data_IF_574651340603
#
_entry.id   IF_574651340603
#
_cell.length_a   1.000
_cell.length_b   1.000
_cell.length_c   1.000
_cell.angle_alpha   90.00
_cell.angle_beta   90.00
_cell.angle_gamma   90.00
#
_symmetry.space_group_name_H-M   'P 1'
#
loop_
_entity.id
_entity.type
_entity.pdbx_description
1 polymer ?
#
# COMPACT_ATOMS: atom_id res chain seq x y z
N UNK A 1 -6.65 -17.60 15.64
CA UNK A 1 -6.91 -18.21 14.05
C UNK A 1 -7.05 -17.85 12.85
N UNK A 2 -8.61 -16.89 12.69
CA UNK A 2 -8.30 -16.26 11.69
C UNK A 2 -7.33 -15.24 10.72
N UNK A 3 -6.65 -14.50 11.44
CA UNK A 3 -5.36 -13.97 11.11
C UNK A 3 -4.34 -15.00 10.39
N UNK A 4 -4.11 -15.91 11.18
CA UNK A 4 -2.96 -17.07 10.88
C UNK A 4 -3.60 -18.18 9.58
N UNK A 5 -4.95 -17.84 9.62
CA UNK A 5 -5.50 -18.58 8.12
C UNK A 5 -5.02 -17.51 7.14
N UNK A 6 -5.74 -16.51 7.20
CA UNK A 6 -5.81 -15.49 6.19
C UNK A 6 -4.21 -15.69 5.88
N UNK A 7 -3.43 -15.57 6.65
CA UNK A 7 -2.14 -15.43 6.05
C UNK A 7 -1.65 -16.97 5.10
N UNK A 8 -1.59 -17.45 5.57
CA UNK A 8 -1.83 -18.97 4.54
C UNK A 8 -2.09 -18.93 3.55
N UNK A 9 -3.75 -18.78 3.36
CA UNK A 9 -4.30 -18.07 2.15
C UNK A 9 -3.51 -17.61 0.82
N UNK A 10 -3.10 -16.12 2.15
CA UNK A 10 -2.43 -14.78 1.15
C UNK A 10 -1.48 -15.41 0.64
N UNK A 11 -0.17 -16.41 1.75
CA UNK A 11 0.58 -16.54 1.17
C UNK A 11 0.59 -17.74 0.14
N UNK A 12 0.01 -18.76 -0.06
CA UNK A 12 -0.73 -19.46 -1.07
C UNK A 12 -0.85 -18.52 -2.37
N UNK A 13 -0.97 -17.83 -2.88
CA UNK A 13 -1.33 -17.26 -3.85
C UNK A 13 0.29 -17.01 -4.25
N UNK A 14 1.35 -16.69 -3.89
CA UNK A 14 2.30 -16.66 -4.15
C UNK A 14 3.31 -17.96 -4.52
N UNK A 15 2.49 -19.06 -3.35
CA UNK A 15 3.72 -20.29 -3.82
C UNK A 15 2.61 -21.06 -5.26
N UNK A 16 1.79 -21.32 -5.28
CA UNK A 16 0.30 -21.55 -5.93
C UNK A 16 0.40 -21.21 -7.94
N UNK A 17 0.73 -19.94 -7.63
CA UNK A 17 0.71 -18.80 -8.65
C UNK A 17 -0.11 -18.92 -9.45
N UNK A 18 -1.64 -19.05 -8.97
CA UNK A 18 -2.80 -19.22 -10.23
C UNK A 18 -2.67 -17.69 -10.72
N UNK A 19 -3.52 -17.88 -11.89
CA UNK A 19 -4.12 -16.34 -12.39
C UNK A 19 -4.57 -15.37 -12.02
N UNK A 20 -4.13 -13.75 -12.08
CA UNK A 20 -4.67 -13.18 -11.09
C UNK A 20 -4.72 -11.99 -11.80
N UNK A 21 -5.66 -11.37 -11.81
CA UNK A 21 -6.15 -9.91 -12.35
C UNK A 21 -6.15 -8.85 -11.35
N UNK A 22 -5.26 -8.20 -11.09
CA UNK A 22 -5.10 -6.74 -10.41
C UNK A 22 -6.16 -5.60 -11.08
N UNK A 23 -6.51 -5.32 -9.77
CA UNK A 23 -7.17 -3.71 -10.44
C UNK A 23 -6.67 -2.79 -9.41
N UNK A 24 -6.23 -1.78 -9.52
CA UNK A 24 -6.38 -0.61 -8.62
C UNK A 24 -6.83 0.28 -8.95
N UNK A 25 -7.21 1.16 -8.00
CA UNK A 25 -8.03 2.20 -7.87
C UNK A 25 -7.31 3.19 -7.01
N UNK A 26 -6.18 4.38 -7.23
CA UNK A 26 -5.51 5.27 -6.47
C UNK A 26 -6.51 6.76 -6.43
N UNK A 27 -7.02 7.20 -5.53
CA UNK A 27 -6.89 8.84 -5.34
C UNK A 27 -5.95 9.10 -4.41
N UNK A 28 -5.70 10.29 -5.19
CA UNK A 28 -4.47 11.10 -4.40
C UNK A 28 -4.82 12.69 -3.95
N UNK A 29 -5.01 13.40 -2.77
CA UNK A 29 -5.44 15.24 -2.52
C UNK A 29 -4.01 15.18 -1.94
N UNK A 30 -3.35 15.56 -2.30
CA UNK A 30 -2.51 17.19 -1.92
C UNK A 30 -3.03 18.90 -1.26
N UNK A 31 -2.44 18.95 0.17
CA UNK A 31 -3.22 20.30 0.73
C UNK A 31 -1.80 20.54 0.68
N UNK A 32 -1.61 22.27 0.81
CA UNK A 32 -0.60 22.70 0.77
C UNK A 32 -1.41 24.47 0.30
N UNK A 33 -0.58 24.82 0.86
CA UNK A 33 -1.11 26.93 0.71
C UNK A 33 0.11 27.43 0.30
N UNK A 34 -0.58 28.46 -0.93
CA UNK A 34 0.28 29.37 -1.76
C UNK A 34 0.98 28.50 -2.79
N UNK A 35 2.53 29.05 -2.86
CA UNK A 35 3.24 28.47 -3.80
C UNK A 35 3.38 27.21 -3.62
N UNK A 36 3.00 26.21 -2.86
CA UNK A 36 3.25 24.73 -2.56
C UNK A 36 1.79 24.25 -2.87
N UNK A 37 0.63 25.15 -2.94
CA UNK A 37 -1.09 24.42 -3.13
C UNK A 37 -0.24 23.95 -4.98
N UNK A 38 0.49 25.01 -5.80
CA UNK A 38 0.43 24.91 -7.31
C UNK A 38 1.59 23.81 -7.49
N UNK A 39 2.44 23.63 -6.87
CA UNK A 39 3.39 22.52 -7.22
C UNK A 39 2.49 21.20 -6.76
N UNK A 40 1.78 21.59 -5.75
CA UNK A 40 0.93 20.34 -5.30
C UNK A 40 -0.31 19.69 -6.58
N UNK A 41 -0.47 20.54 -6.98
CA UNK A 41 -1.35 20.19 -8.22
C UNK A 41 -0.85 19.66 -9.16
N UNK A 42 0.29 20.78 -9.70
CA UNK A 42 0.90 19.96 -10.68
C UNK A 42 1.50 18.48 -10.96
N UNK A 43 1.87 18.29 -9.69
CA UNK A 43 2.53 16.90 -9.24
C UNK A 43 0.93 16.08 -9.32
N UNK A 44 0.10 16.32 -8.56
CA UNK A 44 -1.08 15.65 -8.90
C UNK A 44 -1.68 15.53 -10.42
N UNK A 45 -1.61 16.58 -11.38
CA UNK A 45 -2.27 16.30 -12.66
C UNK A 45 -1.23 15.79 -13.49
N UNK A 46 0.64 15.52 -13.12
CA UNK A 46 1.67 14.52 -13.41
C UNK A 46 1.35 13.34 -13.60
N UNK A 47 0.92 13.19 -11.92
CA UNK A 47 0.87 11.42 -11.73
C UNK A 47 -0.93 11.31 -12.16
N UNK A 48 -1.99 11.75 -12.64
CA UNK A 48 -3.30 11.28 -13.33
C UNK A 48 -2.62 11.32 -14.88
N UNK A 49 -1.90 12.26 -15.44
CA UNK A 49 -1.12 12.17 -17.00
C UNK A 49 -0.59 10.96 -17.41
N UNK A 50 -0.04 10.37 -16.42
CA UNK A 50 1.04 9.32 -16.51
C UNK A 50 0.41 7.95 -16.13
N UNK A 51 -0.92 7.81 -15.69
CA UNK A 51 -2.17 6.91 -15.49
C UNK A 51 -1.63 6.21 -14.20
N UNK A 52 -0.53 7.10 -12.90
CA UNK A 52 0.16 6.69 -12.33
C UNK A 52 -1.31 6.00 -11.44
N UNK A 53 -2.46 7.33 -11.00
CA UNK A 53 -3.43 7.09 -10.19
C UNK A 53 -4.71 6.28 -11.05
N UNK A 54 -4.70 6.07 -11.70
CA UNK A 54 -5.61 4.87 -12.68
C UNK A 54 -5.04 3.62 -13.39
N UNK A 55 -3.96 2.71 -13.11
CA UNK A 55 -2.98 2.33 -13.83
C UNK A 55 -3.93 1.20 -14.28
N UNK A 56 -3.62 1.17 -15.74
CA UNK A 56 -4.24 -0.25 -16.15
C UNK A 56 -3.98 -1.66 -15.18
N UNK A 57 -5.20 -2.37 -15.74
CA UNK A 57 -5.30 -3.70 -15.23
C UNK A 57 -4.17 -4.40 -15.31
N UNK A 58 -3.63 -5.16 -14.42
CA UNK A 58 -2.39 -6.13 -14.78
C UNK A 58 -3.16 -7.65 -14.75
N UNK A 59 -2.74 -8.16 -15.69
CA UNK A 59 -3.07 -9.65 -15.97
C UNK A 59 -2.06 -10.68 -15.25
N UNK A 60 -1.57 -11.31 -14.39
CA UNK A 60 -0.56 -12.37 -14.38
C UNK A 60 -1.14 -13.63 -14.68
N UNK A 61 -0.74 -14.43 -15.46
CA UNK A 61 -1.17 -15.72 -16.09
C UNK A 61 -0.80 -17.25 -14.98
N UNK A 62 -1.30 -17.72 -14.58
CA UNK A 62 -1.12 -19.41 -13.99
C UNK A 62 0.43 -19.72 -14.41
N UNK A 63 0.98 -19.79 -12.81
CA UNK A 63 2.55 -20.12 -13.05
C UNK A 63 3.65 -18.68 -13.06
N UNK A 64 2.82 -17.88 -13.47
CA UNK A 64 3.84 -16.48 -13.88
C UNK A 64 4.39 -16.20 -12.37
N UNK A 65 5.19 -15.26 -12.25
CA UNK A 65 5.38 -14.82 -10.47
C UNK A 65 4.27 -13.33 -10.16
N UNK A 66 4.32 -13.39 -8.96
CA UNK A 66 3.05 -12.66 -8.44
C UNK A 66 3.56 -11.81 -7.61
N UNK A 67 5.24 -11.89 -7.54
CA UNK A 67 5.78 -11.00 -6.64
C UNK A 67 5.84 -9.40 -6.74
N UNK A 68 5.51 -8.62 -7.89
CA UNK A 68 4.72 -7.54 -8.59
C UNK A 68 3.41 -7.40 -8.46
N UNK A 69 2.52 -8.41 -8.29
CA UNK A 69 0.95 -8.31 -8.77
C UNK A 69 0.21 -8.45 -7.77
N UNK A 70 0.62 -9.22 -6.52
CA UNK A 70 0.38 -9.59 -5.25
C UNK A 70 0.91 -8.71 -4.20
N UNK A 71 0.08 -7.98 -2.91
CA UNK A 71 1.07 -7.58 -2.01
C UNK A 71 2.26 -8.56 -1.39
N UNK A 72 2.70 -8.13 -0.84
CA UNK A 72 3.58 -7.10 -0.67
C UNK A 72 4.61 -7.53 -1.52
N UNK A 73 4.98 -6.52 -2.16
CA UNK A 73 6.15 -6.74 -3.75
C UNK A 73 7.54 -6.80 -3.03
N UNK A 74 8.36 -7.94 -4.55
CA UNK A 74 9.24 -8.13 -4.56
C UNK A 74 9.60 -9.18 -3.22
N UNK A 75 8.53 -10.12 -2.96
CA UNK A 75 8.83 -10.81 -1.69
C UNK A 75 8.18 -12.22 -2.00
N UNK A 76 8.52 -12.92 -2.26
CA UNK A 76 8.13 -14.73 -1.94
C UNK A 76 7.16 -15.17 -0.90
N UNK A 77 6.38 -14.13 0.07
CA UNK A 77 4.97 -13.98 1.32
C UNK A 77 4.37 -12.73 0.49
N UNK A 78 3.27 -13.29 1.23
CA UNK A 78 1.75 -11.64 0.86
C UNK A 78 1.76 -11.15 2.22
N UNK A 79 1.66 -11.95 3.61
CA UNK A 79 1.31 -11.52 4.32
C UNK A 79 1.89 -12.47 5.87
N UNK A 80 2.82 -11.51 6.56
CA UNK A 80 2.65 -11.57 8.06
C UNK A 80 2.53 -11.35 9.14
N UNK A 81 0.81 -10.76 9.17
CA UNK A 81 0.31 -10.25 9.76
C UNK A 81 0.10 -10.60 11.06
N UNK A 82 0.27 -9.98 12.50
CA UNK A 82 0.38 -10.22 13.44
C UNK A 82 -1.29 -9.70 14.32
N UNK A 83 -1.73 -10.73 15.15
CA UNK A 83 -2.97 -10.45 15.54
C UNK A 83 -2.70 -8.97 16.42
N UNK A 84 -1.84 -8.69 16.79
CA UNK A 84 -1.02 -7.56 17.74
C UNK A 84 -0.92 -6.08 16.53
N UNK A 85 -1.48 -6.22 15.27
CA UNK A 85 -1.50 -5.36 14.16
C UNK A 85 -3.04 -5.29 13.60
N UNK A 86 -3.73 -6.20 14.22
CA UNK A 86 -5.80 -5.79 13.81
C UNK A 86 -6.27 -5.19 15.17
N UNK A 87 -7.27 -4.71 14.76
CA UNK A 87 -8.10 -3.92 15.79
C UNK A 87 -9.13 -5.14 15.68
N UNK A 88 -9.84 -5.71 14.28
CA UNK A 88 -10.65 -6.45 14.62
C UNK A 88 -11.03 -7.24 13.55
N UNK A 89 -10.96 -8.65 13.59
CA UNK A 89 -11.32 -9.74 12.68
C UNK A 89 -12.52 -11.10 12.48
N UNK A 90 -12.94 -10.53 11.49
CA UNK A 90 -14.52 -12.09 11.37
C UNK A 90 -14.34 -12.70 10.32
N UNK A 91 -14.63 -13.60 10.45
CA UNK A 91 -15.10 -14.89 9.37
C UNK A 91 -16.62 -15.23 9.10
N UNK A 92 -17.50 -15.57 8.30
CA UNK A 92 -18.34 -15.84 7.76
C UNK A 92 -17.81 -16.95 6.43
N UNK A 93 -18.90 -18.32 6.64
CA UNK A 93 -18.71 -19.14 6.13
C UNK A 93 -20.24 -19.19 4.81
N UNK A 94 -19.79 -18.91 3.89
CA UNK A 94 -21.14 -18.97 2.63
C UNK A 94 -20.50 -19.77 1.85
N UNK A 95 -21.44 -20.63 0.91
CA UNK A 95 -21.39 -21.33 -0.11
C UNK A 95 -19.97 -22.28 -0.48
N UNK A 96 -19.79 -22.76 0.72
CA UNK A 96 -18.55 -23.55 0.93
C UNK A 96 -16.85 -22.57 0.62
N UNK A 97 -17.18 -21.59 0.85
CA UNK A 97 -16.44 -19.96 0.87
C UNK A 97 -15.88 -19.43 2.20
N UNK A 98 -14.93 -19.15 2.87
CA UNK A 98 -14.69 -18.72 4.05
C UNK A 98 -14.57 -16.91 3.65
N UNK A 99 -15.35 -16.13 3.99
CA UNK A 99 -15.27 -14.41 3.65
C UNK A 99 -14.47 -13.81 5.08
N UNK A 100 -13.38 -13.34 4.86
CA UNK A 100 -13.00 -13.08 6.08
C UNK A 100 -12.60 -11.12 5.59
N UNK A 101 -12.96 -10.79 6.98
CA UNK A 101 -12.73 -9.12 6.88
C UNK A 101 -11.91 -8.81 8.39
N UNK A 102 -10.77 -8.31 7.91
CA UNK A 102 -9.70 -7.84 8.51
C UNK A 102 -9.79 -6.51 8.80
N UNK A 103 -9.95 -5.83 9.47
CA UNK A 103 -9.71 -4.02 9.93
C UNK A 103 -8.07 -3.99 10.91
N UNK A 104 -7.05 -3.13 10.22
CA UNK A 104 -5.70 -3.14 10.75
C UNK A 104 -6.11 -2.02 11.98
N UNK A 105 -5.28 -1.92 13.38
CA UNK A 105 -4.93 -1.09 13.62
C UNK A 105 -4.26 0.48 13.23
N UNK A 106 -4.61 1.62 13.30
CA UNK A 106 -3.66 2.75 13.08
C UNK A 106 -2.45 2.81 13.32
N UNK A 107 -1.89 3.10 12.09
CA UNK A 107 -0.16 3.20 12.49
C UNK A 107 0.86 4.61 11.92
N UNK A 108 1.06 5.07 12.67
CA UNK A 108 2.45 6.20 12.74
C UNK A 108 3.58 5.41 11.90
N UNK A 109 4.31 5.72 11.24
CA UNK A 109 5.20 5.50 10.19
C UNK A 109 5.66 6.57 10.36
N UNK A 110 7.63 6.97 10.54
CA UNK A 110 8.11 7.94 10.35
C UNK A 110 9.20 7.28 8.85
N UNK A 111 9.74 8.44 8.75
CA UNK A 111 10.85 8.34 7.23
C UNK A 111 12.06 7.38 8.00
N UNK A 112 12.42 7.42 8.86
CA UNK A 112 12.96 6.06 9.16
C UNK A 112 12.77 4.57 9.34
N UNK A 113 11.56 4.65 9.36
CA UNK A 113 10.59 3.34 10.03
C UNK A 113 9.94 2.94 8.24
N UNK A 114 9.75 4.08 7.13
CA UNK A 114 9.74 3.88 5.88
C UNK A 114 11.27 3.28 5.15
N UNK A 115 12.02 3.51 5.44
CA UNK A 115 13.56 2.73 4.85
C UNK A 115 13.14 1.05 5.35
N UNK A 116 12.67 1.00 6.25
CA UNK A 116 12.55 -0.71 6.41
C UNK A 116 10.54 -0.93 6.27
N UNK A 117 10.47 -1.46 5.21
CA UNK A 117 8.96 -1.20 5.15
C UNK A 117 8.27 -2.57 6.11
N UNK A 118 9.39 -3.43 5.64
CA UNK A 118 8.93 -5.01 5.99
C UNK A 118 8.80 -5.25 7.49
N UNK A 119 9.19 -4.23 8.51
CA UNK A 119 9.60 -4.01 10.35
C UNK A 119 8.15 -3.45 10.54
N UNK A 120 7.00 -2.27 10.04
CA UNK A 120 6.21 -1.92 10.15
C UNK A 120 4.99 -2.97 10.23
N UNK A 121 3.44 -2.77 10.78
CA UNK A 121 2.52 -3.32 10.59
C UNK A 121 1.92 -3.67 9.34
N UNK A 122 2.05 -2.75 8.83
CA UNK A 122 1.22 -2.53 7.53
C UNK A 122 1.66 -2.73 6.43
N UNK A 123 3.67 -2.92 6.64
CA UNK A 123 4.33 -3.40 5.57
C UNK A 123 4.19 -4.87 5.38
N UNK A 124 3.59 -5.74 6.60
CA UNK A 124 3.60 -7.13 6.69
C UNK A 124 2.55 -7.63 5.79
N UNK A 125 1.28 -7.06 5.05
CA UNK A 125 0.37 -6.78 4.48
C UNK A 125 0.14 -6.27 3.03
N UNK A 126 0.49 -5.03 3.36
CA UNK A 126 -0.03 -3.91 2.14
C UNK A 126 1.67 -3.54 1.55
N UNK A 127 1.67 -3.14 0.47
CA UNK A 127 2.79 -2.11 -0.15
C UNK A 127 2.39 -0.40 0.87
N UNK A 128 3.58 -0.40 1.78
CA UNK A 128 3.12 1.01 1.95
C UNK A 128 4.47 1.93 1.17
N UNK A 129 4.28 3.28 1.13
CA UNK A 129 5.08 4.14 0.85
C UNK A 129 6.38 3.90 1.20
N UNK A 130 7.52 3.46 0.16
CA UNK A 130 9.07 3.49 1.02
C UNK A 130 9.72 5.05 1.00
N UNK A 131 10.48 4.98 1.73
CA UNK A 131 11.23 6.62 1.72
C UNK A 131 12.31 6.59 0.80
N UNK A 132 12.81 5.08 0.42
CA UNK A 132 14.13 4.88 -0.66
C UNK A 132 12.85 5.45 -2.04
N UNK A 133 11.79 4.83 -2.24
CA UNK A 133 11.18 5.27 -3.52
C UNK A 133 11.09 6.52 -3.50
N UNK A 134 10.96 7.09 -2.56
CA UNK A 134 10.77 8.92 -2.55
C UNK A 134 12.14 9.45 -2.47
N UNK A 135 13.00 9.04 -2.25
CA UNK A 135 14.47 9.74 -2.65
C UNK A 135 14.67 9.80 -3.68
N UNK A 136 14.83 8.45 -4.40
CA UNK A 136 15.25 8.34 -6.15
C UNK A 136 13.91 9.43 -6.92
N UNK A 137 12.98 9.39 -6.25
CA UNK A 137 11.93 10.48 -7.19
C UNK A 137 12.27 11.71 -6.81
N UNK A 138 12.32 11.99 -5.74
CA UNK A 138 13.26 13.65 -5.60
C UNK A 138 14.86 13.71 -5.82
N UNK A 139 15.47 12.94 -6.52
CA UNK A 139 17.06 13.19 -7.00
C UNK A 139 17.17 13.95 -8.33
N UNK A 140 15.54 13.26 -9.19
CA UNK A 140 15.37 14.69 -10.36
C UNK A 140 15.06 15.71 -10.07
N UNK A 141 14.54 16.15 -8.34
CA UNK A 141 14.15 17.14 -8.33
C UNK A 141 14.97 18.59 -7.15
N UNK A 142 16.30 17.20 -6.90
CA UNK A 142 17.04 17.86 -5.72
C UNK A 142 17.61 19.15 -6.14
N UNK A 143 17.70 19.96 -7.47
CA UNK A 143 18.20 20.81 -7.64
C UNK A 143 17.36 22.08 -6.94
N UNK A 144 15.62 21.74 -7.11
CA UNK A 144 14.77 22.46 -6.73
C UNK A 144 13.94 22.26 -4.96
N UNK A 145 14.27 21.09 -4.66
CA UNK A 145 13.76 20.58 -3.60
C UNK A 145 14.38 19.71 -2.68
N UNK A 146 14.80 20.12 -1.39
CA UNK A 146 15.50 19.16 -0.71
C UNK A 146 14.47 18.53 0.28
N UNK A 147 14.02 16.89 0.22
CA UNK A 147 13.08 16.51 1.10
C UNK A 147 14.10 16.39 3.11
N UNK A 148 13.41 17.00 3.80
CA UNK A 148 13.70 16.92 5.28
C UNK A 148 13.22 15.89 5.97
N UNK A 149 11.30 15.75 5.78
CA UNK A 149 10.98 14.22 6.36
C UNK A 149 10.01 14.07 6.05
N UNK A 150 9.30 12.99 6.00
CA UNK A 150 7.80 12.30 5.65
C UNK A 150 7.56 11.16 6.74
N UNK A 151 6.29 12.18 7.28
CA UNK A 151 5.21 11.56 8.19
C UNK A 151 4.14 10.23 7.36
N UNK A 152 3.86 9.28 7.63
CA UNK A 152 2.72 8.81 6.82
C UNK A 152 1.91 8.08 8.33
N UNK A 153 0.65 8.23 8.50
CA UNK A 153 -0.27 7.81 9.10
C UNK A 153 -1.37 6.82 8.37
N UNK A 154 -1.18 5.39 8.46
CA UNK A 154 -2.42 4.29 7.68
C UNK A 154 -3.57 4.69 9.08
N UNK A 155 -4.31 4.30 8.32
CA UNK A 155 -5.61 4.65 9.22
C UNK A 155 -6.80 4.38 8.33
N UNK A 156 -7.94 3.41 8.96
CA UNK A 156 -9.21 2.63 8.52
C UNK A 156 -8.77 1.34 7.25
N UNK A 157 -7.04 0.88 7.46
CA UNK A 157 -7.09 -0.39 6.33
C UNK A 157 -8.17 -1.56 6.13
N UNK A 158 -8.54 -1.87 5.61
CA UNK A 158 -9.41 -2.81 5.39
C UNK A 158 -9.07 -4.24 4.14
N UNK A 159 -8.94 -5.26 4.69
CA UNK A 159 -8.72 -6.26 3.84
C UNK A 159 -10.35 -7.06 3.98
N UNK A 160 -10.65 -7.68 3.17
CA UNK A 160 -11.39 -8.40 2.82
C UNK A 160 -11.38 -9.13 1.52
N UNK A 161 -11.30 -10.71 1.84
CA UNK A 161 -11.07 -11.85 1.35
C UNK A 161 -11.96 -13.27 1.04
N UNK A 162 -11.97 -13.76 -0.12
CA UNK A 162 -13.13 -14.84 0.09
C UNK A 162 -11.96 -16.04 -0.05
N UNK A 163 -11.51 -16.99 0.57
CA UNK A 163 -11.26 -18.54 0.53
C UNK A 163 -11.80 -19.30 0.79
N UNK A 164 -11.57 -20.34 -0.54
CA UNK A 164 -12.41 -21.19 -1.11
C UNK A 164 -12.04 -22.27 0.46
N UNK A 165 -13.30 -23.14 0.92
CA UNK A 165 -13.04 -23.99 2.45
C UNK A 165 -12.30 -25.25 2.05
N UNK A 166 -12.20 -25.86 1.29
CA UNK A 166 -12.05 -27.18 0.27
C UNK A 166 -10.57 -26.80 0.21
N UNK A 167 -9.98 -25.79 -0.65
CA UNK A 167 -9.15 -25.60 -1.04
C UNK A 167 -7.95 -24.73 -0.22
N UNK A 168 -8.62 -23.91 0.42
CA UNK A 168 -7.92 -23.12 0.92
C UNK A 168 -7.67 -21.95 -0.28
N UNK A 169 -7.99 -22.18 -1.27
CA UNK A 169 -7.63 -20.80 -2.41
C UNK A 169 -7.82 -20.06 -2.24
N UNK A 170 -7.28 -18.41 -2.14
CA UNK A 170 -7.89 -17.30 -2.32
C UNK A 170 -8.28 -17.32 -3.64
N UNK A 171 -10.27 -16.40 -3.77
CA UNK A 171 -10.54 -16.20 -5.01
C UNK A 171 -10.51 -15.11 -4.94
N UNK A 172 -10.38 -14.29 -3.84
CA UNK A 172 -10.56 -12.54 -4.15
C UNK A 172 -10.17 -12.31 -3.39
N UNK A 173 -9.49 -11.20 -3.16
CA UNK A 173 -8.89 -9.93 -2.00
C UNK A 173 -8.98 -8.54 -2.48
N UNK A 174 -9.62 -8.09 -1.63
CA UNK A 174 -9.73 -6.35 -1.85
C UNK A 174 -9.35 -5.62 -0.67
N UNK A 175 -8.79 -4.58 -0.90
CA UNK A 175 -7.27 -4.36 0.44
C UNK A 175 -7.94 -2.46 -0.20
N UNK A 176 -8.71 -2.20 1.05
CA UNK A 176 -8.59 -1.02 1.54
C UNK A 176 -7.53 -0.11 2.32
N UNK A 177 -6.77 0.76 1.40
CA UNK A 177 -5.47 1.15 2.42
C UNK A 177 -6.07 3.16 2.50
N UNK A 178 -5.84 3.62 3.19
CA UNK A 178 -5.95 4.65 3.21
C UNK A 178 -4.66 5.51 4.11
N UNK A 179 -3.93 6.65 3.73
CA UNK A 179 -2.34 6.89 3.71
C UNK A 179 -2.73 8.26 4.02
N UNK A 180 -2.35 8.82 5.32
CA UNK A 180 -2.15 10.14 5.06
C UNK A 180 -0.67 10.49 5.09
N UNK A 181 0.01 11.43 4.00
CA UNK A 181 1.55 11.59 4.35
C UNK A 181 1.56 12.94 4.69
N UNK A 182 2.57 13.20 5.25
CA UNK A 182 3.16 15.16 5.26
C UNK A 182 4.44 14.90 5.62
N UNK A 183 4.77 15.38 4.22
CA UNK A 183 6.18 16.30 3.45
C UNK A 183 6.93 17.00 3.90
N UNK A 184 7.83 17.23 4.51
CA UNK A 184 8.16 18.66 4.95
C UNK A 184 9.93 18.91 3.99
N UNK A 185 9.83 19.55 3.23
CA UNK A 185 11.02 19.90 2.07
C UNK A 185 11.12 21.58 1.95
N UNK A 186 12.59 22.07 1.79
CA UNK A 186 12.65 23.23 1.34
C UNK A 186 12.90 23.25 -0.01
N UNK A 187 12.68 24.71 -0.47
CA UNK A 187 13.19 25.05 -1.81
C UNK A 187 14.44 26.27 -1.99
N UNK A 188 15.29 26.41 -2.66
CA UNK A 188 16.28 27.47 -2.55
C UNK A 188 15.37 28.84 -2.94
N UNK A 189 14.35 28.68 -3.84
CA UNK A 189 13.87 29.90 -4.18
C UNK A 189 12.40 30.04 -3.17
N UNK A 190 12.21 29.44 -2.49
CA UNK A 190 10.61 29.61 -1.96
C UNK A 190 10.80 29.19 -0.11
N UNK A 191 12.27 29.00 0.15
CA UNK A 191 12.15 28.74 2.11
C UNK A 191 11.17 27.63 1.91
N UNK A 192 11.38 27.15 3.05
CA UNK A 192 10.81 25.80 4.05
C UNK A 192 9.13 26.15 3.59
N UNK A 193 8.80 24.27 3.24
CA UNK A 193 7.41 24.28 2.69
C UNK A 193 7.05 22.66 3.68
N UNK A 194 5.97 22.66 3.44
CA UNK A 194 4.97 21.47 4.25
C UNK A 194 3.81 21.21 3.34
N UNK A 195 4.36 19.89 2.61
CA UNK A 195 3.08 19.13 1.87
C UNK A 195 2.35 17.78 2.87
N UNK A 196 0.91 17.98 3.09
CA UNK A 196 -0.17 16.78 3.71
C UNK A 196 -0.37 16.25 2.19
N UNK A 197 -0.57 14.95 2.19
CA UNK A 197 -0.99 14.63 1.31
C UNK A 197 -1.98 12.89 1.57
#
# INVERSE_FOLDING_TARGET
EIIAYFNVAANKVKIEKPGVKKIEEISFHVKGDGAIANIANKVQDALKKNGTLNPDPITVKKGASHNAAFPVENQSWSSRLSAGAVSSASCVEKNGAYMITIRMKDEHISYEQARKPLQTKHGQVVDILKANEIDEQMKSLSWLVTLHDLDQTYSGTTIVCTIDAKSQTMRSAHYRIISNATIKASAPIVGDATVNA
#
